data_IF_704390494567
#
_entry.id   IF_704390494567
#
_cell.length_a   1.000
_cell.length_b   1.000
_cell.length_c   1.000
_cell.angle_alpha   90.00
_cell.angle_beta   90.00
_cell.angle_gamma   90.00
#
_symmetry.space_group_name_H-M   'P 1'
#
loop_
_entity.id
_entity.type
_entity.pdbx_description
1 polymer ?
#
# COMPACT_ATOMS: atom_id res chain seq x y z
N UNK A 1 13.58 18.94 27.65
CA UNK A 1 14.26 18.92 26.25
C UNK A 1 14.20 18.07 25.48
N UNK A 2 12.56 17.82 24.48
CA UNK A 2 11.94 16.17 24.00
C UNK A 2 12.42 16.71 22.61
N UNK A 3 13.13 15.68 21.99
CA UNK A 3 13.25 15.77 20.42
C UNK A 3 12.17 15.49 19.80
N UNK A 4 12.05 16.10 18.30
CA UNK A 4 10.91 15.92 17.71
C UNK A 4 10.68 14.37 17.40
N UNK A 5 9.97 13.18 17.37
CA UNK A 5 9.52 12.05 17.49
C UNK A 5 9.42 12.38 16.08
N UNK A 6 10.16 12.50 14.76
CA UNK A 6 9.84 12.33 13.61
C UNK A 6 8.54 11.17 13.27
N UNK A 7 6.86 10.87 13.42
CA UNK A 7 6.64 9.77 13.57
C UNK A 7 6.77 10.01 11.80
N UNK A 8 7.10 8.90 11.32
CA UNK A 8 7.32 8.72 9.67
C UNK A 8 6.03 8.97 9.18
N UNK A 9 5.14 9.48 8.43
CA UNK A 9 4.26 9.93 7.52
C UNK A 9 4.03 8.48 6.67
N UNK A 10 3.02 8.04 7.62
CA UNK A 10 2.83 6.98 6.47
C UNK A 10 0.84 6.66 6.13
N UNK A 11 0.66 6.26 5.40
CA UNK A 11 -0.48 6.67 4.18
C UNK A 11 -0.91 4.80 4.60
N UNK A 12 -2.35 4.23 4.54
CA UNK A 12 -2.71 3.45 4.81
C UNK A 12 -3.97 3.71 3.40
N UNK A 13 -3.76 2.37 2.50
CA UNK A 13 -4.54 2.03 1.33
C UNK A 13 -5.40 1.29 2.12
N UNK A 14 -6.82 1.86 2.04
CA UNK A 14 -8.03 0.59 2.41
C UNK A 14 -8.83 -0.18 1.72
N UNK A 15 -8.69 -1.21 1.80
CA UNK A 15 -9.44 -2.31 0.87
C UNK A 15 -11.20 -2.30 0.78
N UNK A 16 -11.20 -2.12 2.40
CA UNK A 16 -12.64 -2.23 2.86
C UNK A 16 -13.58 -3.42 2.44
N UNK A 17 -12.59 -4.34 2.64
CA UNK A 17 -12.84 -5.95 2.24
C UNK A 17 -12.51 -7.01 3.46
N UNK A 18 -13.05 -7.93 3.87
CA UNK A 18 -12.47 -9.21 4.36
C UNK A 18 -12.10 -10.42 3.80
N UNK A 19 -11.06 -10.28 3.21
CA UNK A 19 -10.59 -11.65 2.60
C UNK A 19 -10.81 -13.22 3.10
N UNK A 20 -11.19 -13.78 2.04
CA UNK A 20 -11.95 -15.38 2.23
C UNK A 20 -10.85 -16.41 1.11
N UNK A 21 -10.97 -17.32 1.70
CA UNK A 21 -10.23 -18.68 1.40
C UNK A 21 -10.55 -18.50 -0.28
N UNK A 22 -9.57 -18.56 -1.09
CA UNK A 22 -9.67 -18.60 -2.55
C UNK A 22 -9.36 -16.79 -2.97
N UNK A 23 -9.29 -15.95 -2.46
CA UNK A 23 -9.26 -14.59 -2.93
C UNK A 23 -7.60 -13.98 -2.43
N UNK A 24 -7.26 -13.68 -3.48
CA UNK A 24 -6.04 -12.76 -3.75
C UNK A 24 -6.22 -11.35 -4.40
N UNK A 25 -4.93 -10.52 -3.55
CA UNK A 25 -5.63 -9.44 -3.71
C UNK A 25 -4.07 -8.84 -4.51
N UNK A 26 -3.75 -7.78 -4.92
CA UNK A 26 -2.70 -7.10 -5.65
C UNK A 26 -2.72 -6.09 -5.40
N UNK A 27 -1.42 -5.40 -5.20
CA UNK A 27 -1.39 -3.89 -5.24
C UNK A 27 -0.43 -3.44 -6.46
N UNK A 28 -0.64 -2.66 -6.87
CA UNK A 28 0.14 -1.89 -8.25
C UNK A 28 0.17 -0.55 -8.24
N UNK A 29 1.34 -0.25 -9.07
CA UNK A 29 1.62 1.16 -8.59
C UNK A 29 1.95 1.93 -9.87
N UNK A 30 1.51 3.18 -10.52
CA UNK A 30 1.74 3.47 -11.60
C UNK A 30 1.03 3.21 -12.63
N UNK A 31 1.61 4.13 -13.81
CA UNK A 31 0.84 3.61 -15.14
C UNK A 31 1.09 2.39 -16.23
N UNK A 32 2.12 1.58 -15.58
CA UNK A 32 3.11 0.52 -16.06
C UNK A 32 2.15 -0.67 -15.12
N UNK A 33 1.46 -0.29 -14.19
CA UNK A 33 0.73 -1.46 -13.51
C UNK A 33 2.01 -2.68 -12.71
N UNK A 34 2.91 -1.83 -12.40
CA UNK A 34 4.18 -2.54 -11.36
C UNK A 34 2.96 -3.06 -10.28
N UNK A 35 3.31 -4.48 -9.93
CA UNK A 35 3.40 -4.97 -8.51
C UNK A 35 4.17 -4.78 -7.65
N UNK A 36 3.53 -4.20 -6.59
CA UNK A 36 4.45 -3.65 -5.53
C UNK A 36 3.82 -4.64 -4.55
N UNK A 37 2.92 -5.32 -3.83
CA UNK A 37 2.55 -6.15 -3.04
C UNK A 37 1.41 -7.04 -3.89
N UNK A 38 1.62 -8.73 -2.69
CA UNK A 38 0.06 -9.29 -3.11
C UNK A 38 -0.04 -10.15 -1.52
N UNK A 39 -1.28 -10.55 -1.55
CA UNK A 39 -1.47 -11.51 -0.58
C UNK A 39 -2.57 -12.60 -1.42
N UNK A 40 -2.24 -13.93 -0.98
CA UNK A 40 -3.68 -14.88 -1.73
C UNK A 40 -3.84 -15.32 -0.33
N UNK A 41 -4.96 -16.22 -0.48
CA UNK A 41 -5.55 -17.23 0.84
C UNK A 41 -5.78 -18.66 -0.17
N UNK A 42 -4.75 -19.36 -0.03
CA UNK A 42 -5.19 -20.51 -0.72
C UNK A 42 -6.28 -21.42 -0.15
N UNK A 43 -6.90 -22.11 -0.89
CA UNK A 43 -7.64 -23.05 -0.49
C UNK A 43 -7.75 -23.90 0.81
N UNK A 44 -6.27 -24.15 1.51
CA UNK A 44 -6.42 -25.01 2.35
C UNK A 44 -6.10 -24.03 3.59
N UNK A 45 -6.52 -22.34 3.38
CA UNK A 45 -6.23 -21.67 3.71
C UNK A 45 -4.84 -20.29 4.90
N UNK A 46 -4.18 -21.28 3.85
CA UNK A 46 -2.55 -20.70 4.13
C UNK A 46 -2.63 -19.32 3.61
N UNK A 47 -2.22 -18.56 3.67
CA UNK A 47 -1.88 -16.89 3.61
C UNK A 47 -0.05 -16.95 3.25
N UNK A 48 -0.20 -16.49 1.34
CA UNK A 48 1.75 -16.08 1.02
C UNK A 48 1.21 -14.79 0.99
N UNK A 49 2.02 -13.79 1.11
CA UNK A 49 2.30 -12.36 1.10
C UNK A 49 3.77 -12.13 0.56
N UNK A 50 3.42 -11.06 -0.21
CA UNK A 50 4.83 -10.56 -0.88
C UNK A 50 4.66 -9.15 -0.49
N UNK A 51 4.89 -8.02 0.25
CA UNK A 51 5.15 -6.74 0.42
C UNK A 51 6.49 -6.15 -0.21
N UNK A 52 7.48 -6.59 -0.72
CA UNK A 52 9.28 -6.05 -1.06
C UNK A 52 9.00 -6.68 -2.46
N UNK A 53 7.96 -6.78 -3.59
CA UNK A 53 8.23 -7.17 -4.85
C UNK A 53 8.83 -5.77 -5.87
N UNK A 54 8.74 -4.91 -5.30
CA UNK A 54 9.68 -3.57 -5.97
C UNK A 54 10.32 -3.02 -5.04
N UNK A 55 12.14 -2.86 -5.59
CA UNK A 55 12.72 -2.34 -4.86
C UNK A 55 12.52 -0.90 -4.79
N UNK A 56 11.85 0.38 -5.20
CA UNK A 56 11.51 1.01 -4.89
C UNK A 56 10.85 1.06 -3.47
N UNK A 57 9.88 0.11 -2.91
CA UNK A 57 9.30 0.16 -1.67
C UNK A 57 9.47 -0.86 -0.89
N UNK A 58 10.86 -1.47 -1.12
CA UNK A 58 11.51 -1.96 -0.41
C UNK A 58 11.49 -2.26 1.74
N UNK A 59 11.04 -2.95 2.16
CA UNK A 59 10.94 -2.55 3.57
C UNK A 59 9.56 -1.33 4.25
N UNK A 60 9.28 -0.92 3.57
CA UNK A 60 8.27 0.10 3.38
C UNK A 60 6.61 0.02 3.32
N UNK A 61 6.36 -1.32 2.42
CA UNK A 61 5.09 -1.50 2.63
C UNK A 61 5.35 -2.98 3.62
N UNK A 62 3.43 -2.77 3.84
CA UNK A 62 3.17 -3.62 5.19
C UNK A 62 1.81 -3.82 4.67
N UNK A 63 1.13 -4.95 4.31
CA UNK A 63 0.08 -5.56 4.19
C UNK A 63 -0.62 -6.59 5.13
N UNK A 64 -1.85 -6.06 5.47
CA UNK A 64 -3.07 -6.51 6.86
C UNK A 64 -3.24 -7.81 6.14
N UNK A 65 -3.53 -8.69 6.72
CA UNK A 65 -3.83 -10.09 6.35
C UNK A 65 -4.99 -10.60 6.56
N UNK A 66 -5.83 -9.50 7.29
CA UNK A 66 -7.49 -9.58 7.48
C UNK A 66 -8.15 -8.99 6.06
N UNK A 67 -7.59 -8.08 5.82
CA UNK A 67 -8.31 -6.83 4.62
C UNK A 67 -7.84 -7.25 3.33
N UNK A 68 -6.43 -6.92 3.40
CA UNK A 68 -5.65 -6.82 2.48
C UNK A 68 -4.95 -5.19 2.05
N UNK A 69 -5.55 -4.53 3.07
CA UNK A 69 -5.23 -2.60 2.96
C UNK A 69 -3.70 -2.62 3.25
N UNK A 70 -2.84 -2.13 2.10
CA UNK A 70 -1.41 -1.70 2.11
C UNK A 70 -1.42 -0.12 3.06
N UNK A 71 -0.41 -0.73 4.18
CA UNK A 71 0.45 0.40 4.31
C UNK A 71 1.88 0.84 3.95
N UNK A 72 1.96 2.12 3.67
CA UNK A 72 3.45 2.66 3.10
C UNK A 72 3.58 3.53 4.12
N UNK A 73 4.80 2.78 4.62
CA UNK A 73 5.64 3.61 5.65
C UNK A 73 6.67 4.51 4.86
N UNK A 74 6.75 5.65 5.52
CA UNK A 74 8.00 6.90 5.18
C UNK A 74 7.42 7.15 4.17
N UNK A 75 6.34 7.92 3.65
CA UNK A 75 6.30 8.21 2.07
C UNK A 75 6.27 9.47 1.78
N UNK A 76 7.05 9.48 0.65
CA UNK A 76 7.74 10.49 0.07
C UNK A 76 6.98 10.80 -1.45
N UNK A 77 7.44 12.29 -1.35
CA UNK A 77 6.56 13.17 -2.94
C UNK A 77 6.76 12.00 -4.01
N UNK A 78 7.83 11.38 -3.77
CA UNK A 78 7.90 10.15 -5.06
C UNK A 78 6.99 9.20 -5.29
N UNK A 79 6.70 8.97 -3.83
CA UNK A 79 5.89 7.89 -3.84
C UNK A 79 4.28 8.40 -4.22
N UNK A 80 3.99 9.29 -4.27
CA UNK A 80 2.71 9.94 -4.57
C UNK A 80 2.53 9.55 -6.21
N UNK A 81 1.46 8.88 -6.10
CA UNK A 81 1.12 8.67 -7.55
C UNK A 81 -0.45 7.80 -7.49
N UNK A 82 -0.56 7.32 -8.89
CA UNK A 82 -1.64 6.09 -9.00
C UNK A 82 -1.63 4.81 -8.20
N UNK A 83 -1.78 4.53 -7.35
CA UNK A 83 -2.28 3.55 -6.84
C UNK A 83 -3.45 2.17 -7.58
N UNK A 84 -3.47 1.11 -7.80
CA UNK A 84 -4.52 0.43 -8.17
C UNK A 84 -4.91 -1.38 -7.52
N UNK A 85 -5.87 -1.53 -7.03
CA UNK A 85 -5.91 -2.10 -5.99
C UNK A 85 -6.71 -3.52 -7.20
N UNK A 86 -6.16 -4.71 -7.36
CA UNK A 86 -6.64 -5.98 -8.01
C UNK A 86 -7.43 -6.89 -6.76
N UNK A 87 -8.73 -6.61 -6.80
CA UNK A 87 -9.37 -8.56 -5.63
C UNK A 87 -9.85 -9.34 -6.74
N UNK A 88 -9.23 -10.69 -6.86
CA UNK A 88 -9.86 -11.82 -7.54
C UNK A 88 -10.03 -12.32 -6.15
N UNK A 89 -11.49 -12.64 -6.27
CA UNK A 89 -12.32 -13.29 -5.74
C UNK A 89 -13.09 -14.61 -7.06
N UNK A 90 -13.45 -16.03 -6.66
CA UNK A 90 -14.28 -16.69 -6.54
C UNK A 90 -14.39 -16.31 -8.42
N UNK A 91 -13.47 -16.55 -9.82
CA UNK A 91 -13.82 -15.84 -10.76
C UNK A 91 -14.40 -14.85 -10.66
N UNK A 92 -14.35 -13.58 -10.40
CA UNK A 92 -14.72 -12.17 -10.31
C UNK A 92 -13.77 -11.35 -10.00
N UNK A 93 -13.45 -10.38 -10.58
CA UNK A 93 -12.41 -9.62 -10.30
C UNK A 93 -12.95 -7.95 -10.72
N UNK A 94 -12.39 -7.66 -9.52
CA UNK A 94 -12.76 -5.64 -9.06
C UNK A 94 -11.60 -5.29 -8.98
N UNK A 95 -11.80 -4.01 -9.63
CA UNK A 95 -10.32 -3.30 -9.50
C UNK A 95 -10.67 -1.73 -9.30
N UNK A 96 -9.70 -1.36 -8.44
CA UNK A 96 -9.72 0.04 -7.97
C UNK A 96 -8.57 0.83 -7.91
N UNK A 97 -8.73 2.30 -8.31
CA UNK A 97 -8.04 3.38 -8.02
C UNK A 97 -7.95 4.02 -7.03
N UNK A 98 -6.93 4.51 -6.77
CA UNK A 98 -7.00 5.44 -5.78
C UNK A 98 -5.39 5.94 -5.95
N UNK A 99 -5.77 7.72 -5.70
CA UNK A 99 -4.52 8.20 -6.01
C UNK A 99 -4.40 8.86 -4.88
N UNK A 100 -3.02 8.85 -4.49
CA UNK A 100 -2.13 9.27 -3.11
C UNK A 100 -1.56 10.58 -3.95
N UNK A 101 -1.73 11.61 -2.69
CA UNK A 101 -0.86 13.01 -3.37
C UNK A 101 -0.39 13.34 -1.47
N UNK A 102 1.23 13.42 -1.76
CA UNK A 102 2.14 13.80 -0.85
C UNK A 102 2.10 15.54 -0.59
N UNK A 103 1.73 16.17 -0.10
CA UNK A 103 2.09 17.88 -0.27
C UNK A 103 3.19 17.65 0.97
N UNK A 104 4.14 18.29 0.27
CA UNK A 104 5.43 18.60 0.99
C UNK A 104 5.36 19.62 1.59
N UNK A 105 5.42 19.94 3.37
CA UNK A 105 5.24 21.17 3.96
C UNK A 105 7.04 22.00 3.67
N UNK A 106 6.79 22.69 2.63
CA UNK A 106 7.94 23.62 2.84
C UNK A 106 7.44 24.38 3.85
N UNK A 107 7.81 24.15 5.22
CA UNK A 107 7.38 25.70 6.30
C UNK A 107 8.79 25.69 5.68
N UNK A 108 9.23 26.48 5.35
CA UNK A 108 10.54 27.61 5.39
C UNK A 108 9.92 28.87 6.50
N UNK A 109 10.43 28.16 7.70
CA UNK A 109 10.16 29.69 8.77
C UNK A 109 11.64 30.65 8.18
N UNK A 110 11.20 31.49 7.80
CA UNK A 110 11.50 32.70 7.38
C UNK A 110 11.32 33.43 8.47
N UNK A 111 12.67 33.59 9.68
CA UNK A 111 12.76 33.92 10.88
C UNK A 111 13.11 35.76 10.54
N UNK A 112 12.47 36.66 10.22
CA UNK A 112 13.41 38.36 10.32
C UNK A 112 12.95 38.55 12.00
#
# INVERSE_FOLDING_TARGET
KSLPHHEEDSVILETDINIQTDDEIRWLFGAEDTQIADIKVELNGVITKHDDADEKFKGRLKLDETTGSLTINNIRTDDAGLYKLLILSRGRTSCRKIFVYVTGSTEKQVNE
#
